data_IF_703701280906
#
_entry.id   IF_703701280906
#
_cell.length_a   1.000
_cell.length_b   1.000
_cell.length_c   1.000
_cell.angle_alpha   90.00
_cell.angle_beta   90.00
_cell.angle_gamma   90.00
#
_symmetry.space_group_name_H-M   'P 1'
#
loop_
_entity.id
_entity.type
_entity.pdbx_description
1 polymer ?
#
# COMPACT_ATOMS: atom_id res chain seq x y z
N UNK A 1 8.89 5.88 13.24
CA UNK A 1 9.15 5.22 12.05
C UNK A 1 8.55 4.00 12.54
N UNK A 2 7.33 3.92 13.54
CA UNK A 2 6.51 2.64 13.46
C UNK A 2 5.13 3.28 13.04
N UNK A 3 4.87 4.08 13.11
CA UNK A 3 3.21 4.32 12.54
C UNK A 3 2.93 4.24 11.58
N UNK A 4 3.94 5.02 10.84
CA UNK A 4 3.33 5.58 9.00
C UNK A 4 3.12 3.50 8.43
N UNK A 5 4.68 2.81 8.41
CA UNK A 5 4.77 1.76 8.43
C UNK A 5 3.29 0.70 8.59
N UNK A 6 2.88 0.86 10.14
CA UNK A 6 1.61 -0.07 10.64
C UNK A 6 0.51 0.71 9.41
N UNK A 7 0.83 2.32 9.15
CA UNK A 7 -0.89 2.33 8.50
C UNK A 7 -0.52 1.78 7.17
N UNK A 8 0.74 2.04 6.65
CA UNK A 8 0.84 1.45 5.01
C UNK A 8 0.48 -0.23 5.28
N UNK A 9 0.95 -1.18 6.06
CA UNK A 9 0.28 -2.19 5.86
C UNK A 9 -0.89 -2.61 6.08
N UNK A 10 -1.78 -1.88 6.87
CA UNK A 10 -2.73 -2.33 7.44
C UNK A 10 -3.68 -1.40 6.08
N UNK A 11 -3.75 -0.68 5.47
CA UNK A 11 -3.92 0.09 3.87
C UNK A 11 -3.88 -1.14 3.06
N UNK A 12 -3.14 -1.49 2.92
CA UNK A 12 -2.73 -2.79 1.78
C UNK A 12 -3.46 -3.63 2.34
N UNK A 13 -3.76 -4.20 3.77
CA UNK A 13 -4.27 -5.74 3.81
C UNK A 13 -5.53 -5.33 3.46
N UNK A 14 -6.27 -4.07 4.34
CA UNK A 14 -7.97 -3.93 3.87
C UNK A 14 -8.09 -3.49 2.25
N UNK A 15 -7.35 -3.22 1.34
CA UNK A 15 -7.61 -3.12 0.13
C UNK A 15 -7.77 -4.15 -0.67
N UNK A 16 -6.63 -5.19 0.19
CA UNK A 16 -6.50 -6.12 -1.02
C UNK A 16 -7.61 -6.98 -0.42
N UNK A 17 -7.83 -7.43 1.11
CA UNK A 17 -9.00 -8.35 1.08
C UNK A 17 -10.32 -7.59 0.46
N UNK A 18 -10.81 -6.25 0.76
CA UNK A 18 -11.82 -5.87 0.11
C UNK A 18 -12.19 -6.16 -2.08
N UNK A 19 -10.56 -6.09 -2.19
CA UNK A 19 -10.63 -6.39 -3.43
C UNK A 19 -10.43 -7.78 -4.36
N UNK A 20 -9.74 -8.64 -3.39
CA UNK A 20 -9.67 -9.82 -3.81
C UNK A 20 -10.34 -10.83 -3.20
N UNK A 21 -10.75 -10.39 -2.16
CA UNK A 21 -11.80 -11.71 -0.90
C UNK A 21 -9.75 -12.30 0.04
N UNK A 22 -10.79 -12.40 1.54
CA UNK A 22 -10.08 -12.61 2.30
C UNK A 22 -9.33 -14.54 2.14
N UNK A 23 -9.81 -15.13 1.34
CA UNK A 23 -8.88 -16.43 1.03
C UNK A 23 -8.12 -16.35 0.04
N UNK A 24 -8.37 -15.24 -1.00
CA UNK A 24 -6.91 -14.82 -1.85
C UNK A 24 -6.31 -14.51 -1.32
N UNK A 25 -6.02 -13.38 -0.51
CA UNK A 25 -5.69 -12.35 0.45
C UNK A 25 -4.77 -13.76 1.52
N UNK A 26 -5.26 -14.69 1.90
CA UNK A 26 -4.86 -15.45 2.88
C UNK A 26 -3.96 -16.24 1.94
N UNK A 27 -3.78 -16.96 1.12
CA UNK A 27 -3.26 -17.79 0.18
C UNK A 27 -2.13 -17.74 -0.11
N UNK A 28 -1.85 -15.86 -0.77
CA UNK A 28 -1.29 -14.75 -1.23
C UNK A 28 -0.16 -14.87 -0.19
N UNK A 29 -0.48 -14.35 1.19
CA UNK A 29 0.24 -14.07 2.44
C UNK A 29 1.12 -15.28 2.56
N UNK A 30 0.76 -16.65 2.59
CA UNK A 30 1.20 -17.64 2.98
C UNK A 30 1.88 -18.08 1.78
N UNK A 31 1.96 -18.00 0.41
CA UNK A 31 2.62 -18.23 -0.76
C UNK A 31 3.89 -17.13 0.07
N UNK A 32 3.63 -15.89 0.05
CA UNK A 32 5.13 -14.58 0.80
C UNK A 32 5.65 -15.67 1.94
N UNK A 33 5.20 -15.74 3.04
CA UNK A 33 5.67 -16.16 4.10
C UNK A 33 6.92 -17.28 3.49
N UNK A 34 6.03 -18.08 3.08
CA UNK A 34 7.09 -19.74 2.45
C UNK A 34 8.07 -19.04 1.33
N UNK A 35 8.47 -17.94 1.41
CA UNK A 35 9.72 -16.74 0.66
C UNK A 35 10.11 -16.19 1.46
N UNK A 36 10.08 -16.16 2.69
CA UNK A 36 10.30 -15.12 4.00
C UNK A 36 10.59 -13.88 3.84
N UNK A 37 9.32 -13.68 3.14
CA UNK A 37 8.53 -12.24 2.91
C UNK A 37 7.29 -12.22 3.75
N UNK A 38 6.99 -11.32 4.67
CA UNK A 38 5.90 -11.13 5.35
C UNK A 38 5.35 -9.67 5.01
N UNK A 39 3.77 -9.28 5.78
CA UNK A 39 3.25 -8.30 5.41
C UNK A 39 4.42 -6.90 6.17
N UNK A 40 4.90 -7.11 6.98
CA UNK A 40 5.98 -6.12 7.60
C UNK A 40 7.45 -5.47 7.20
N UNK A 41 7.71 -6.53 5.80
CA UNK A 41 8.61 -5.96 4.83
C UNK A 41 8.24 -5.21 4.20
N UNK A 42 6.87 -4.84 3.66
CA UNK A 42 6.15 -4.33 2.41
C UNK A 42 6.70 -2.74 2.43
N UNK A 43 6.77 -2.01 3.99
CA UNK A 43 7.51 -0.66 3.44
C UNK A 43 8.88 -0.79 3.46
N UNK A 44 9.54 -1.46 3.00
CA UNK A 44 10.96 -2.01 3.13
C UNK A 44 11.30 -2.30 1.93
N UNK A 45 10.50 -2.95 1.34
CA UNK A 45 10.75 -3.31 -0.47
C UNK A 45 9.10 -3.48 -0.71
N UNK A 46 8.30 -2.77 -1.08
CA UNK A 46 7.10 -2.78 -2.11
C UNK A 46 6.98 -3.62 -2.58
N UNK A 47 7.95 -2.84 -3.88
CA UNK A 47 8.49 -3.70 -5.59
C UNK A 47 8.13 -5.15 -5.55
N UNK A 48 9.04 -5.88 -4.77
CA UNK A 48 8.90 -6.79 -4.56
C UNK A 48 7.95 -7.34 -4.33
N UNK A 49 7.01 -7.06 -3.39
CA UNK A 49 5.38 -7.57 -2.76
C UNK A 49 4.52 -7.19 -4.23
N UNK A 50 4.38 -5.97 -4.78
CA UNK A 50 3.95 -6.28 -5.76
C UNK A 50 4.37 -6.55 -7.34
N UNK A 51 5.62 -7.42 -7.39
CA UNK A 51 6.12 -8.20 -8.40
C UNK A 51 5.24 -9.63 -8.01
N UNK A 52 5.65 -10.23 -6.97
CA UNK A 52 4.83 -11.01 -6.71
C UNK A 52 3.64 -11.81 -7.01
N UNK A 53 2.93 -10.60 -6.71
CA UNK A 53 1.62 -10.15 -6.54
C UNK A 53 0.78 -10.17 -8.32
N UNK A 54 1.61 -9.64 -8.80
CA UNK A 54 1.82 -9.96 -10.37
C UNK A 54 1.73 -11.29 -10.70
N UNK A 55 2.52 -11.80 -10.31
CA UNK A 55 3.24 -13.06 -10.95
C UNK A 55 1.88 -13.77 -10.80
N UNK A 56 1.19 -14.06 -9.36
CA UNK A 56 0.15 -15.12 -8.98
C UNK A 56 -0.89 -14.56 -9.77
N UNK A 57 -1.48 -13.46 -9.67
CA UNK A 57 -2.84 -12.59 -11.05
C UNK A 57 -2.65 -12.57 -11.87
N UNK A 58 -1.21 -13.24 -12.65
CA UNK A 58 -1.46 -13.71 -13.81
C UNK A 58 -1.31 -14.92 -14.39
N UNK A 59 -1.10 -15.81 -13.30
CA UNK A 59 -0.87 -17.38 -13.28
C UNK A 59 -2.29 -17.59 -13.38
N UNK A 60 -3.13 -17.24 -12.13
CA UNK A 60 -4.40 -17.30 -11.78
C UNK A 60 -5.61 -17.05 -13.36
N UNK A 61 -5.37 -16.37 -14.14
CA UNK A 61 -5.48 -15.93 -15.72
C UNK A 61 -6.99 -15.59 -15.52
N UNK A 62 -7.60 -15.32 -16.03
CA UNK A 62 -9.06 -14.49 -16.54
C UNK A 62 -10.19 -15.26 -15.23
N UNK A 63 -9.73 -16.35 -14.81
CA UNK A 63 -10.70 -16.31 -13.68
C UNK A 63 -11.24 -15.24 -12.25
N UNK A 64 -10.08 -14.44 -11.87
CA UNK A 64 -10.23 -13.62 -11.14
C UNK A 64 -11.28 -12.58 -11.59
N UNK A 65 -12.42 -12.01 -10.94
CA UNK A 65 -13.43 -10.73 -10.85
C UNK A 65 -12.74 -10.13 -11.97
N UNK A 66 -11.32 -9.54 -11.94
CA UNK A 66 -11.20 -8.72 -12.94
C UNK A 66 -11.36 -9.33 -14.61
N UNK A 67 -11.82 -10.36 -15.40
CA UNK A 67 -11.50 -11.39 -15.80
C UNK A 67 -11.40 -10.68 -17.70
N UNK A 68 -11.29 -8.92 -18.05
CA UNK A 68 -10.88 -8.83 -18.94
C UNK A 68 -9.84 -7.70 -18.77
N UNK A 69 -9.13 -7.61 -17.62
CA UNK A 69 -7.91 -6.75 -16.81
C UNK A 69 -6.34 -7.86 -17.02
N UNK A 70 -5.27 -7.23 -17.57
CA UNK A 70 -4.67 -8.25 -16.97
C UNK A 70 -4.04 -8.38 -16.16
N UNK A 71 -3.24 -9.20 -14.79
CA UNK A 71 -2.70 -9.31 -13.66
C UNK A 71 -1.74 -8.06 -13.28
N UNK A 72 -1.03 -7.39 -14.49
CA UNK A 72 -0.61 -6.65 -14.48
C UNK A 72 -1.47 -4.80 -14.29
N UNK A 73 -2.61 -5.21 -14.99
CA UNK A 73 -3.77 -4.00 -14.69
C UNK A 73 -4.86 -3.94 -13.57
N UNK A 74 -4.41 -5.40 -12.98
CA UNK A 74 -5.63 -5.38 -11.82
C UNK A 74 -4.01 -4.62 -10.61
N UNK A 75 -2.88 -4.99 -10.37
CA UNK A 75 -1.78 -4.75 -9.48
C UNK A 75 -1.88 -3.14 -9.38
N UNK A 76 -1.69 -2.51 -10.89
CA UNK A 76 -1.67 -0.85 -10.74
C UNK A 76 -3.12 -0.58 -9.85
N UNK A 77 -4.27 -1.08 -10.13
CA UNK A 77 -5.64 -0.22 -9.67
C UNK A 77 -5.26 -0.87 -8.13
N UNK A 78 -4.70 -2.02 -8.10
CA UNK A 78 -4.89 -1.81 -6.37
C UNK A 78 -3.78 -0.79 -5.77
N UNK A 79 -2.20 -0.56 -6.14
CA UNK A 79 -1.42 0.54 -6.02
C UNK A 79 -1.84 1.48 -6.00
N UNK A 80 -2.97 2.16 -6.80
CA UNK A 80 -3.76 3.57 -6.67
C UNK A 80 -4.39 3.16 -6.10
N UNK A 81 -5.53 2.20 -5.69
CA UNK A 81 -6.54 2.53 -4.35
C UNK A 81 -5.72 2.02 -3.09
N UNK A 82 -4.55 1.91 -2.66
CA UNK A 82 -4.16 1.90 -1.75
C UNK A 82 -3.45 3.17 -1.53
N UNK A 83 -2.71 3.51 -2.06
CA UNK A 83 -2.20 5.41 -2.48
C UNK A 83 -3.19 6.08 -2.07
N UNK A 84 -4.57 5.94 -2.62
CA UNK A 84 -5.92 7.01 -2.42
C UNK A 84 -6.19 6.29 -0.67
N UNK A 85 -6.32 5.74 -0.43
CA UNK A 85 -6.99 5.50 0.85
C UNK A 85 -5.67 5.50 1.89
N UNK A 86 -4.72 5.71 1.73
CA UNK A 86 -3.57 5.90 2.15
C UNK A 86 -3.43 7.81 2.76
N UNK A 87 -3.93 8.39 1.61
CA UNK A 87 -3.84 9.62 1.62
C UNK A 87 -5.18 10.13 2.13
N UNK A 88 -6.23 9.38 2.10
CA UNK A 88 -7.44 9.65 2.78
C UNK A 88 -6.90 9.33 4.33
N UNK A 89 -6.07 8.41 4.94
CA UNK A 89 -5.83 7.92 6.61
C UNK A 89 -5.24 9.16 6.82
N UNK A 90 -4.33 10.16 6.14
CA UNK A 90 -3.59 11.22 6.57
C UNK A 90 -4.20 12.55 6.04
N UNK A 91 -5.59 12.82 6.19
CA UNK A 91 -5.83 14.05 5.57
C UNK A 91 -5.18 14.57 4.43
N UNK A 92 -5.30 13.69 3.64
CA UNK A 92 -4.75 14.30 2.12
C UNK A 92 -5.24 14.25 0.73
N UNK A 93 -5.58 15.30 -0.02
CA UNK A 93 -6.06 14.98 -0.93
C UNK A 93 -5.25 14.08 -1.98
N UNK A 94 -5.91 13.33 -3.32
CA UNK A 94 -5.18 12.21 -3.94
C UNK A 94 -5.90 12.95 -5.13
N UNK A 95 -5.09 13.85 -6.07
CA UNK A 95 -5.43 14.67 -7.46
C UNK A 95 -4.79 13.99 -8.31
N UNK A 96 -4.08 12.85 -8.65
CA UNK A 96 -3.43 12.18 -9.46
C UNK A 96 -3.86 11.35 -10.84
N UNK A 97 -3.61 11.76 -11.98
CA UNK A 97 -5.01 11.40 -13.32
C UNK A 97 -4.08 10.76 -13.87
N UNK A 98 -2.20 10.58 -13.88
CA UNK A 98 -1.76 9.87 -14.53
C UNK A 98 -1.21 8.63 -13.87
N UNK A 99 -0.33 7.65 -14.35
CA UNK A 99 0.10 6.75 -14.09
C UNK A 99 1.04 6.88 -12.65
N UNK A 100 1.09 6.13 -11.99
CA UNK A 100 2.16 6.15 -10.67
C UNK A 100 2.78 5.34 -10.31
N UNK A 101 3.88 5.34 -9.93
CA UNK A 101 4.57 4.43 -9.20
C UNK A 101 4.50 4.28 -7.83
N UNK A 102 4.62 3.28 -7.33
CA UNK A 102 4.17 3.50 -5.92
C UNK A 102 4.79 3.65 -4.75
N UNK A 103 6.12 3.53 -5.17
CA UNK A 103 7.17 3.60 -3.97
C UNK A 103 7.56 5.06 -4.21
N UNK A 104 7.46 5.85 -5.10
CA UNK A 104 7.52 7.48 -5.00
C UNK A 104 6.24 8.01 -4.31
N UNK A 105 5.30 7.94 -4.60
CA UNK A 105 4.25 7.86 -3.53
C UNK A 105 4.23 7.62 -2.16
N UNK A 106 4.37 6.47 -2.10
CA UNK A 106 4.56 6.22 -0.12
C UNK A 106 5.41 7.17 0.19
N UNK A 107 6.96 7.46 0.01
CA UNK A 107 8.05 8.67 0.19
C UNK A 107 7.47 9.94 0.01
N UNK A 108 6.80 10.32 -0.41
CA UNK A 108 6.00 11.29 -0.80
C UNK A 108 5.01 11.59 0.64
N UNK A 109 4.51 10.70 0.62
CA UNK A 109 3.27 10.47 1.62
C UNK A 109 4.21 10.43 3.34
N UNK A 110 5.12 9.97 3.29
CA UNK A 110 5.88 9.81 4.18
C UNK A 110 6.39 10.94 4.76
N UNK A 111 7.14 11.45 3.97
CA UNK A 111 7.50 13.35 4.01
C UNK A 111 6.78 13.96 4.49
N UNK A 112 5.44 14.00 4.11
CA UNK A 112 4.44 14.97 4.40
C UNK A 112 3.78 14.68 5.99
N UNK A 113 4.04 13.39 5.96
CA UNK A 113 3.83 12.71 7.57
C UNK A 113 4.63 13.18 8.31
N UNK A 114 6.11 13.38 8.04
CA UNK A 114 6.87 13.44 9.37
C UNK A 114 7.03 14.92 9.32
N UNK A 115 6.87 15.75 7.98
CA UNK A 115 6.90 17.32 8.09
C UNK A 115 5.58 17.31 8.59
N UNK A 116 4.57 16.98 9.63
CA UNK A 116 3.27 17.61 9.86
C UNK A 116 3.33 17.11 11.40
N UNK A 117 3.90 16.15 11.86
CA UNK A 117 4.38 15.80 13.31
C UNK A 117 5.81 16.17 13.62
N UNK A 118 6.39 16.59 12.86
CA UNK A 118 7.57 17.54 13.21
C UNK A 118 7.29 18.87 13.51
N UNK A 119 6.26 19.58 12.77
CA UNK A 119 5.51 20.89 13.66
C UNK A 119 4.63 20.69 14.66
N UNK A 120 4.10 19.84 14.86
CA UNK A 120 3.19 19.58 15.91
C UNK A 120 4.16 18.90 16.91
N UNK A 121 5.40 19.02 16.95
CA UNK A 121 6.17 18.49 18.44
C UNK A 121 6.70 20.17 18.79
N UNK A 122 7.27 20.93 18.04
CA UNK A 122 7.61 22.27 18.06
C UNK A 122 6.75 22.93 18.62
N UNK A 123 5.25 22.96 18.13
CA UNK A 123 4.36 24.06 18.54
C UNK A 123 3.71 23.86 19.75
N UNK A 124 3.92 22.36 20.37
CA UNK A 124 3.90 21.74 21.49
C UNK A 124 4.69 22.21 23.00
N UNK A 125 5.64 22.36 22.12
CA UNK A 125 7.34 23.12 23.17
C UNK A 125 7.14 24.85 23.54
N UNK A 126 6.49 25.37 22.59
CA UNK A 126 6.49 26.82 22.51
C UNK A 126 5.29 27.34 23.67
N UNK A 127 3.95 26.65 23.06
CA UNK A 127 2.94 26.60 24.20
C UNK A 127 2.83 26.36 25.96
N UNK A 128 3.71 26.08 25.89
CA UNK A 128 4.20 25.94 27.69
C UNK A 128 5.29 26.95 28.33
N UNK A 129 5.17 28.12 27.57
CA UNK A 129 6.42 29.55 27.85
C UNK A 129 4.99 30.19 28.22
#
# INVERSE_FOLDING_TARGET
>A
MEEFDEVLVRVIDEVLRYSLGDRTVEIFYDYLRKRGFTLLNVPRDPDFFFRELRKILEFEGPRMRFGQVSGTGVVSILERAIIEVLCKRFGLEFNEKGPIVFSEWVEKIREVYVMRFSKLRLNAHEGRR
#
